data_IF_692363984948
#
_entry.id   IF_692363984948
#
_cell.length_a   1.000
_cell.length_b   1.000
_cell.length_c   1.000
_cell.angle_alpha   90.00
_cell.angle_beta   90.00
_cell.angle_gamma   90.00
#
_symmetry.space_group_name_H-M   'P 1'
#
loop_
_entity.id
_entity.type
_entity.pdbx_description
1 polymer ?
#
# COMPACT_ATOMS: atom_id res chain seq x y z
N UNK A 1 5.12 -16.83 24.41
CA UNK A 1 3.04 -16.88 24.16
C UNK A 1 2.79 -15.78 24.24
N UNK A 2 3.09 -15.12 23.15
CA UNK A 2 2.35 -13.51 23.33
C UNK A 2 0.75 -13.36 23.60
N UNK A 3 0.35 -13.16 24.99
CA UNK A 3 -1.22 -13.25 24.67
C UNK A 3 -1.67 -11.64 23.47
N UNK A 4 -2.29 -12.66 22.83
CA UNK A 4 -3.23 -11.51 22.02
C UNK A 4 -4.75 -11.73 22.50
N UNK A 5 -5.30 -10.21 22.92
CA UNK A 5 -6.20 -10.25 22.99
C UNK A 5 -7.69 -10.86 21.97
N UNK A 6 -8.27 -11.66 22.58
CA UNK A 6 -9.04 -12.63 21.75
C UNK A 6 -10.06 -11.28 21.01
N UNK A 7 -10.45 -11.93 19.46
CA UNK A 7 -10.71 -11.21 18.71
C UNK A 7 -12.08 -10.77 18.91
N UNK A 8 -13.03 -9.80 18.74
CA UNK A 8 -14.65 -9.63 18.62
C UNK A 8 -15.11 -9.88 17.16
N UNK A 9 -16.00 -10.86 17.33
CA UNK A 9 -16.79 -11.72 15.74
C UNK A 9 -18.02 -11.02 16.30
N UNK A 10 -18.70 -10.40 15.30
CA UNK A 10 -20.08 -10.11 15.22
C UNK A 10 -20.65 -11.72 14.28
N UNK A 11 -21.87 -12.27 14.85
CA UNK A 11 -22.82 -12.91 14.25
C UNK A 11 -24.05 -12.67 14.10
N UNK A 12 -24.47 -13.09 12.65
CA UNK A 12 -25.56 -12.44 11.87
C UNK A 12 -26.43 -13.33 11.91
N UNK A 13 -27.47 -14.11 11.89
CA UNK A 13 -28.47 -14.81 11.27
C UNK A 13 -29.61 -14.92 11.76
N UNK A 14 -31.05 -14.97 11.40
CA UNK A 14 -32.29 -14.76 11.16
C UNK A 14 -32.50 -16.20 12.16
N UNK A 15 -31.69 -17.17 12.26
CA UNK A 15 -32.07 -18.56 13.65
C UNK A 15 -31.31 -18.04 14.74
N UNK A 16 -32.70 -18.13 15.72
CA UNK A 16 -31.77 -18.09 17.27
C UNK A 16 -30.70 -19.45 17.66
N UNK A 17 -31.13 -20.67 17.02
CA UNK A 17 -30.48 -21.74 17.47
C UNK A 17 -28.97 -22.49 16.85
N UNK A 18 -29.03 -21.42 15.35
CA UNK A 18 -27.57 -21.03 14.66
C UNK A 18 -26.55 -20.11 15.71
N UNK A 19 -27.62 -19.00 16.02
CA UNK A 19 -26.87 -18.10 16.33
C UNK A 19 -25.93 -19.16 17.81
N UNK A 20 -26.79 -19.28 18.72
CA UNK A 20 -26.41 -19.98 19.86
C UNK A 20 -25.44 -21.12 19.95
N UNK A 21 -25.26 -21.67 18.87
CA UNK A 21 -24.65 -23.07 18.24
C UNK A 21 -23.31 -22.63 18.20
N UNK A 22 -23.18 -22.02 16.82
CA UNK A 22 -22.16 -21.20 16.11
C UNK A 22 -21.27 -20.31 17.39
N UNK A 23 -22.10 -19.93 18.51
CA UNK A 23 -21.47 -18.55 19.27
C UNK A 23 -20.73 -19.55 20.27
N UNK A 24 -21.49 -20.44 20.72
CA UNK A 24 -20.93 -21.25 21.95
C UNK A 24 -19.10 -22.07 21.24
N UNK A 25 -19.48 -22.42 20.41
CA UNK A 25 -18.52 -23.33 19.50
C UNK A 25 -17.12 -22.11 19.53
N UNK A 26 -17.50 -20.75 19.03
CA UNK A 26 -16.25 -19.62 18.71
C UNK A 26 -15.57 -19.15 20.42
N UNK A 27 -16.63 -19.12 21.06
CA UNK A 27 -16.13 -18.68 22.33
C UNK A 27 -15.54 -20.26 22.83
N UNK A 28 -16.07 -21.28 22.41
CA UNK A 28 -14.72 -22.45 22.99
C UNK A 28 -13.14 -22.25 22.72
N UNK A 29 -13.43 -21.81 21.48
CA UNK A 29 -11.94 -21.61 20.63
C UNK A 29 -11.37 -20.12 21.54
N UNK A 30 -12.05 -19.20 21.79
CA UNK A 30 -11.30 -18.35 22.44
C UNK A 30 -11.96 -17.06 21.40
N UNK A 31 -12.80 -17.25 21.13
CA UNK A 31 -12.88 -15.49 20.57
C UNK A 31 -13.94 -15.32 21.04
N UNK A 32 -14.09 -13.70 21.00
CA UNK A 32 -15.23 -12.83 21.86
C UNK A 32 -16.58 -12.56 20.83
N UNK A 33 -17.57 -13.12 20.97
CA UNK A 33 -18.70 -13.02 20.30
C UNK A 33 -20.02 -12.24 20.42
N UNK A 34 -20.28 -11.35 19.73
CA UNK A 34 -21.65 -10.52 19.94
C UNK A 34 -22.83 -11.75 18.45
N UNK A 35 -24.22 -11.20 19.26
CA UNK A 35 -24.93 -11.68 17.93
C UNK A 35 -25.94 -10.68 17.78
N UNK A 36 -26.50 -10.93 16.61
CA UNK A 36 -27.46 -10.05 16.29
C UNK A 36 -28.02 -10.99 15.34
N UNK A 37 -30.08 -10.73 15.79
CA UNK A 37 -30.87 -12.03 15.13
C UNK A 37 -31.20 -10.72 13.77
N UNK A 38 -30.61 -10.24 12.80
CA UNK A 38 -31.52 -9.31 11.99
C UNK A 38 -30.11 -8.21 11.09
N UNK A 39 -29.85 -8.21 9.73
CA UNK A 39 -29.08 -7.24 9.51
C UNK A 39 -29.38 -5.93 10.27
N UNK A 40 -30.46 -5.72 10.52
CA UNK A 40 -30.35 -3.73 11.14
C UNK A 40 -29.89 -3.98 12.66
N UNK A 41 -30.10 -5.27 13.29
CA UNK A 41 -29.57 -5.08 14.95
C UNK A 41 -27.69 -5.31 14.49
N UNK A 42 -27.52 -6.39 13.57
CA UNK A 42 -25.85 -6.08 12.99
C UNK A 42 -25.11 -4.87 13.04
N UNK A 43 -25.71 -4.22 12.14
CA UNK A 43 -25.82 -2.65 12.32
C UNK A 43 -25.70 -1.70 13.43
N UNK A 44 -26.26 -1.23 14.22
CA UNK A 44 -26.48 -1.30 15.78
C UNK A 44 -25.52 -1.47 16.59
N UNK A 45 -25.12 -3.00 16.50
CA UNK A 45 -24.14 -3.51 17.32
C UNK A 45 -22.70 -3.02 16.35
N UNK A 46 -22.33 -2.80 15.20
CA UNK A 46 -21.36 -1.87 14.93
C UNK A 46 -21.82 -0.79 15.11
N UNK A 47 -22.29 -0.18 15.17
CA UNK A 47 -22.02 1.11 15.67
C UNK A 47 -21.98 1.87 17.19
N UNK A 48 -22.05 0.71 17.87
CA UNK A 48 -21.78 0.39 19.03
C UNK A 48 -20.42 0.04 20.12
N UNK A 49 -20.15 -1.39 19.06
CA UNK A 49 -19.28 -1.84 19.84
C UNK A 49 -18.34 -1.86 18.69
N UNK A 50 -16.74 -2.25 19.15
CA UNK A 50 -15.62 -2.74 18.38
C UNK A 50 -15.41 -3.56 17.74
N UNK A 51 -16.07 -4.69 16.59
CA UNK A 51 -16.03 -5.62 15.78
C UNK A 51 -14.68 -6.23 15.06
N UNK A 52 -13.76 -7.35 15.09
CA UNK A 52 -12.65 -7.09 13.90
C UNK A 52 -12.88 -7.95 12.86
N UNK A 53 -14.44 -9.29 12.81
CA UNK A 53 -15.08 -9.06 11.77
C UNK A 53 -16.51 -9.81 11.96
N UNK A 54 -17.14 -9.86 10.56
CA UNK A 54 -18.87 -10.25 11.02
C UNK A 54 -18.62 -11.37 9.85
N UNK A 55 -19.64 -12.54 10.42
CA UNK A 55 -19.83 -13.44 9.51
C UNK A 55 -21.64 -13.26 9.80
N UNK A 56 -21.75 -13.16 8.86
CA UNK A 56 -23.70 -13.05 8.34
C UNK A 56 -24.36 -14.16 7.57
N UNK A 57 -25.24 -14.68 7.66
CA UNK A 57 -26.27 -15.45 6.44
C UNK A 57 -26.43 -14.95 5.69
N UNK A 58 -26.84 -15.34 4.64
CA UNK A 58 -26.87 -14.55 3.35
C UNK A 58 -28.32 -14.52 3.11
N UNK A 59 -29.06 -15.56 4.09
CA UNK A 59 -30.70 -15.21 3.80
C UNK A 59 -31.34 -14.84 5.00
N UNK A 60 -31.48 -13.71 4.75
CA UNK A 60 -32.41 -12.88 6.34
C UNK A 60 -33.66 -12.14 5.82
N UNK A 61 -34.72 -12.46 6.72
CA UNK A 61 -35.96 -11.02 6.33
C UNK A 61 -35.30 -9.86 6.45
N UNK A 62 -35.91 -8.99 5.95
CA UNK A 62 -35.89 -7.48 5.62
C UNK A 62 -34.36 -7.05 4.94
N UNK A 63 -33.30 -7.58 5.48
CA UNK A 63 -32.14 -7.38 5.15
C UNK A 63 -31.37 -8.00 4.30
N UNK A 64 -30.70 -9.05 3.26
CA UNK A 64 -29.69 -10.12 2.97
C UNK A 64 -28.59 -9.61 3.50
N UNK A 65 -27.72 -11.16 3.66
CA UNK A 65 -26.12 -10.95 4.31
C UNK A 65 -25.32 -9.90 3.03
N UNK A 66 -26.11 -9.88 1.89
CA UNK A 66 -25.13 -9.02 1.27
C UNK A 66 -25.56 -7.36 0.81
N UNK A 67 -27.00 -6.68 1.06
CA UNK A 67 -27.37 -5.80 1.71
C UNK A 67 -26.65 -4.94 2.68
N UNK A 68 -26.34 -6.33 3.87
CA UNK A 68 -25.67 -5.97 5.30
C UNK A 68 -23.84 -5.61 4.79
N UNK A 69 -23.66 -6.37 4.06
CA UNK A 69 -22.37 -6.68 3.58
C UNK A 69 -22.43 -4.81 2.64
N UNK A 70 -23.08 -4.43 1.98
CA UNK A 70 -22.94 -2.71 1.51
C UNK A 70 -22.84 -1.77 2.46
N UNK A 71 -23.81 -1.93 3.22
CA UNK A 71 -23.67 -0.96 4.62
C UNK A 71 -22.67 -1.08 5.29
N UNK A 72 -22.47 -2.25 5.69
CA UNK A 72 -20.88 -2.15 6.66
C UNK A 72 -19.94 -1.65 6.45
N UNK A 73 -19.48 -1.88 4.50
CA UNK A 73 -18.33 -1.28 3.70
C UNK A 73 -18.58 0.46 3.53
N UNK A 74 -19.74 0.69 3.91
CA UNK A 74 -20.01 2.39 3.58
C UNK A 74 -19.97 2.90 5.45
N UNK A 75 -20.30 2.08 6.29
CA UNK A 75 -19.51 2.78 7.44
C UNK A 75 -18.31 2.72 8.07
N UNK A 76 -17.58 1.11 7.42
CA UNK A 76 -16.39 0.71 7.80
C UNK A 76 -15.66 -0.29 6.63
N UNK A 77 -15.30 0.72 5.53
CA UNK A 77 -14.34 0.17 4.63
C UNK A 77 -13.30 -1.06 5.30
N UNK A 78 -13.15 -2.12 4.44
CA UNK A 78 -12.57 -3.06 4.80
C UNK A 78 -12.65 -3.41 5.92
N UNK A 79 -13.77 -3.84 6.73
CA UNK A 79 -14.41 -4.50 7.49
C UNK A 79 -14.53 -6.33 6.78
N UNK A 80 -13.76 -7.34 7.12
CA UNK A 80 -14.12 -8.52 6.51
C UNK A 80 -15.32 -9.10 7.19
N UNK A 81 -16.29 -9.45 5.63
CA UNK A 81 -17.27 -10.25 6.26
C UNK A 81 -17.46 -11.70 5.32
N UNK A 82 -17.71 -12.67 6.29
CA UNK A 82 -18.12 -13.93 5.59
C UNK A 82 -19.73 -13.82 5.82
N UNK A 83 -19.66 -14.54 4.51
CA UNK A 83 -21.05 -14.99 4.36
C UNK A 83 -21.55 -16.57 4.22
N UNK A 84 -22.57 -16.67 5.30
CA UNK A 84 -23.23 -18.46 5.13
C UNK A 84 -23.82 -18.72 4.05
N UNK A 85 -24.64 -19.58 3.42
CA UNK A 85 -25.35 -19.81 2.52
C UNK A 85 -25.76 -21.50 2.54
N UNK A 86 -27.28 -21.59 2.41
CA UNK A 86 -27.77 -22.87 2.76
C UNK A 86 -27.81 -23.02 1.39
N UNK A 87 -27.27 -22.55 0.24
CA UNK A 87 -27.73 -23.66 -1.47
C UNK A 87 -25.73 -22.77 -1.68
N UNK A 88 -24.87 -23.01 -1.90
CA UNK A 88 -24.04 -22.31 -2.51
C UNK A 88 -24.00 -22.56 -4.16
N UNK A 89 -24.54 -22.30 -4.80
CA UNK A 89 -24.35 -22.21 -6.32
C UNK A 89 -22.94 -21.30 -6.85
N UNK A 90 -22.06 -21.84 -7.36
CA UNK A 90 -20.97 -21.18 -7.95
C UNK A 90 -20.77 -20.18 -8.46
N UNK A 91 -21.76 -19.88 -9.06
CA UNK A 91 -22.43 -18.35 -9.60
C UNK A 91 -22.41 -17.27 -8.69
N UNK A 92 -23.29 -17.18 -7.61
CA UNK A 92 -23.22 -16.69 -6.19
C UNK A 92 -22.12 -16.14 -5.68
N UNK A 93 -21.32 -17.42 -5.26
CA UNK A 93 -20.13 -17.38 -4.47
C UNK A 93 -19.22 -16.48 -5.19
N UNK A 94 -19.04 -16.56 -6.76
CA UNK A 94 -17.99 -16.12 -7.83
C UNK A 94 -18.42 -13.95 -7.75
N UNK A 95 -20.14 -13.71 -8.15
CA UNK A 95 -20.28 -12.60 -7.87
C UNK A 95 -20.27 -11.86 -6.68
N UNK A 96 -20.35 -12.47 -5.60
CA UNK A 96 -20.13 -12.07 -4.16
C UNK A 96 -18.68 -11.91 -3.76
N UNK A 97 -17.94 -12.64 -4.35
CA UNK A 97 -16.24 -11.99 -4.24
C UNK A 97 -15.91 -11.34 -4.84
N UNK A 98 -16.63 -10.84 -6.15
CA UNK A 98 -16.25 -9.88 -7.18
C UNK A 98 -16.72 -8.83 -6.48
N UNK A 99 -17.60 -8.45 -5.09
CA UNK A 99 -17.85 -7.73 -4.77
C UNK A 99 -17.21 -6.99 -3.49
N UNK A 100 -16.33 -8.14 -3.13
CA UNK A 100 -15.68 -7.53 -2.22
C UNK A 100 -15.53 -8.39 -0.80
N UNK A 101 -16.76 -9.44 -0.87
CA UNK A 101 -16.93 -10.08 0.44
C UNK A 101 -15.73 -11.21 0.72
N UNK A 102 -15.20 -11.45 1.99
CA UNK A 102 -14.40 -12.21 2.35
C UNK A 102 -14.17 -13.29 1.91
N UNK A 103 -14.97 -14.06 2.32
CA UNK A 103 -15.41 -15.72 2.23
C UNK A 103 -16.53 -16.23 2.21
N UNK A 104 -16.88 -16.76 1.54
CA UNK A 104 -18.07 -18.09 1.14
C UNK A 104 -18.05 -19.10 1.80
N UNK A 105 -18.86 -19.86 3.11
CA UNK A 105 -19.33 -20.84 3.63
C UNK A 105 -20.67 -21.36 3.21
N UNK A 106 -20.91 -23.09 3.03
CA UNK A 106 -21.94 -23.07 2.88
C UNK A 106 -22.46 -24.18 4.25
N UNK A 107 -23.42 -23.68 4.56
CA UNK A 107 -24.24 -24.73 5.45
C UNK A 107 -24.67 -26.01 5.39
N UNK A 108 -24.74 -27.01 6.04
CA UNK A 108 -23.93 -27.06 7.21
C UNK A 108 -22.38 -26.58 7.40
N UNK A 109 -22.10 -25.49 8.34
CA UNK A 109 -20.90 -24.86 8.08
C UNK A 109 -19.67 -26.15 8.88
N UNK A 110 -18.83 -26.45 8.03
CA UNK A 110 -17.80 -27.16 8.65
C UNK A 110 -16.49 -26.30 9.06
N UNK A 111 -16.27 -27.49 10.61
CA UNK A 111 -15.72 -26.45 11.63
C UNK A 111 -13.98 -26.10 10.88
N UNK A 112 -13.47 -26.70 10.02
CA UNK A 112 -12.20 -26.13 10.05
C UNK A 112 -12.03 -25.64 8.74
N UNK A 113 -12.89 -25.17 7.97
CA UNK A 113 -13.20 -24.48 6.48
C UNK A 113 -13.77 -23.11 7.46
N UNK A 114 -14.30 -22.40 8.62
CA UNK A 114 -14.66 -22.11 9.48
C UNK A 114 -13.97 -21.38 10.27
N UNK A 115 -13.01 -22.13 11.09
CA UNK A 115 -11.61 -21.60 11.80
C UNK A 115 -10.75 -20.99 10.53
N UNK A 116 -10.65 -21.50 9.77
CA UNK A 116 -9.64 -21.15 8.63
C UNK A 116 -10.30 -19.98 7.81
N UNK A 117 -11.10 -19.55 7.75
CA UNK A 117 -11.73 -18.48 6.87
C UNK A 117 -11.43 -17.35 8.19
N UNK A 118 -11.77 -17.73 9.33
CA UNK A 118 -12.05 -16.94 10.36
C UNK A 118 -10.50 -16.24 10.54
N UNK A 119 -9.46 -17.05 10.63
CA UNK A 119 -8.06 -16.94 10.87
C UNK A 119 -7.54 -16.17 9.77
N UNK A 120 -7.41 -16.47 8.46
CA UNK A 120 -7.64 -15.74 7.31
C UNK A 120 -7.80 -14.57 6.88
N UNK A 121 -8.83 -14.27 7.38
CA UNK A 121 -9.90 -13.09 7.76
C UNK A 121 -9.57 -12.24 8.36
N UNK A 122 -9.45 -12.42 9.62
CA UNK A 122 -8.20 -11.80 10.95
C UNK A 122 -6.85 -11.71 10.66
N UNK A 123 -6.07 -12.24 10.21
CA UNK A 123 -4.61 -12.16 9.69
C UNK A 123 -5.37 -10.58 8.49
N UNK A 124 -5.85 -10.62 7.62
CA UNK A 124 -6.45 -9.86 6.62
C UNK A 124 -6.64 -8.20 7.32
N UNK A 125 -7.83 -8.69 8.19
CA UNK A 125 -8.61 -7.71 8.84
C UNK A 125 -7.65 -7.14 9.90
N UNK A 126 -7.21 -7.98 10.42
CA UNK A 126 -5.96 -7.41 11.81
C UNK A 126 -5.29 -6.51 11.17
N UNK A 127 -5.12 -4.61 11.59
CA UNK A 127 -4.14 -4.29 11.06
C UNK A 127 -2.75 -5.20 11.96
N UNK A 128 -2.65 -5.98 11.01
CA UNK A 128 -1.06 -6.65 11.14
C UNK A 128 -0.30 -5.71 11.74
N UNK A 129 -0.19 -5.55 13.25
CA UNK A 129 1.10 -4.60 14.18
C UNK A 129 1.86 -4.37 14.01
N UNK A 130 1.85 -3.42 12.86
CA UNK A 130 2.27 -2.21 12.24
C UNK A 130 1.76 -1.55 10.87
N UNK A 131 0.82 -0.92 11.36
CA UNK A 131 0.14 0.21 9.86
C UNK A 131 1.31 1.30 10.03
N UNK A 132 2.15 0.82 10.80
CA UNK A 132 3.34 2.83 10.85
C UNK A 132 3.90 2.56 9.42
N UNK A 133 4.25 1.71 8.81
CA UNK A 133 4.88 1.73 7.55
C UNK A 133 3.95 2.07 5.92
N UNK A 134 2.80 2.64 6.56
CA UNK A 134 2.11 3.59 5.97
C UNK A 134 1.43 4.50 6.32
N UNK A 135 1.75 4.76 7.71
CA UNK A 135 1.35 5.86 8.26
C UNK A 135 1.09 7.15 7.70
N UNK A 136 1.75 7.79 6.55
CA UNK A 136 1.52 9.01 5.61
C UNK A 136 1.02 8.74 4.45
N UNK A 137 0.09 7.44 4.54
CA UNK A 137 -0.76 7.30 2.80
C UNK A 137 -1.83 7.56 3.68
N UNK A 138 -2.85 8.04 3.16
CA UNK A 138 -3.96 7.79 3.65
C UNK A 138 -5.38 7.93 2.39
N UNK A 139 -5.62 7.00 1.89
CA UNK A 139 -6.42 6.48 1.34
C UNK A 139 -7.51 5.47 1.93
N UNK A 140 -8.66 5.52 0.81
CA UNK A 140 -10.13 4.88 0.70
C UNK A 140 -10.27 4.57 -0.36
N UNK A 141 -9.67 4.90 -1.71
CA UNK A 141 -9.73 3.97 -2.18
C UNK A 141 -9.18 2.79 -2.53
N UNK A 142 -10.75 1.67 -3.37
CA UNK A 142 -9.97 0.06 -3.43
C UNK A 142 -8.70 0.06 -4.71
N UNK A 143 -8.58 0.64 -5.28
CA UNK A 143 -7.21 0.58 -6.08
C UNK A 143 -6.15 1.14 -5.17
N UNK A 144 -5.99 2.00 -4.69
CA UNK A 144 -5.11 2.26 -3.70
C UNK A 144 -4.82 1.22 -2.54
N UNK A 145 -5.97 0.74 -2.29
CA UNK A 145 -5.74 -0.53 -0.65
C UNK A 145 -4.98 -1.63 -1.80
N UNK A 146 -5.30 -1.84 -2.96
CA UNK A 146 -5.07 -3.43 -3.55
C UNK A 146 -3.81 -2.88 -4.20
N UNK A 147 -3.60 -1.49 -4.36
CA UNK A 147 -1.97 -1.56 -4.88
C UNK A 147 -1.33 -1.08 -3.53
N UNK A 148 -1.35 -1.12 -2.08
CA UNK A 148 -0.48 -1.29 -0.77
C UNK A 148 -0.21 -2.67 -0.26
N UNK A 149 -1.17 -3.47 -0.81
CA UNK A 149 -1.51 -4.63 -0.77
C UNK A 149 -0.05 -5.35 -1.44
N UNK A 150 -0.32 -5.10 -2.74
CA UNK A 150 1.24 -5.68 -3.57
C UNK A 150 2.18 -4.97 -3.29
N UNK A 151 2.24 -3.61 -2.45
CA UNK A 151 3.36 -3.06 -1.86
C UNK A 151 4.48 -3.44 -1.02
N UNK A 152 3.11 -4.00 0.18
CA UNK A 152 3.42 -4.95 1.04
C UNK A 152 4.42 -6.14 0.50
N UNK A 153 3.76 -7.04 0.28
CA UNK A 153 4.00 -8.10 -0.33
C UNK A 153 5.79 -8.37 -0.87
N UNK A 154 5.38 -6.99 -1.77
CA UNK A 154 6.71 -6.66 -2.37
C UNK A 154 7.99 -6.47 -1.71
N UNK A 155 7.61 -5.76 -0.45
CA UNK A 155 8.19 -5.60 0.71
C UNK A 155 9.43 -6.45 1.33
N UNK A 156 8.43 -7.13 1.41
CA UNK A 156 9.37 -8.88 1.80
C UNK A 156 10.28 -9.45 1.32
N UNK A 157 11.13 -8.79 -0.09
CA UNK A 157 11.63 -9.34 -0.77
C UNK A 157 12.78 -8.29 -1.29
N UNK A 158 14.02 -8.39 -1.58
CA UNK A 158 15.08 -7.11 -2.16
C UNK A 158 14.90 -7.34 -3.61
N UNK A 159 13.69 -7.62 -4.38
CA UNK A 159 13.78 -7.35 -5.75
C UNK A 159 13.63 -5.97 -6.19
N UNK A 160 14.03 -5.51 -7.21
CA UNK A 160 14.08 -4.02 -7.96
C UNK A 160 12.53 -3.63 -8.20
N UNK A 161 11.82 -2.78 -7.54
CA UNK A 161 10.40 -1.96 -7.97
C UNK A 161 10.57 -1.06 -8.85
N UNK A 162 9.45 -0.56 -9.79
CA UNK A 162 9.68 0.66 -10.70
C UNK A 162 8.33 1.10 -9.79
N UNK A 163 8.48 1.83 -9.66
CA UNK A 163 6.84 3.10 -9.08
C UNK A 163 6.47 3.66 -10.24
N UNK A 164 5.18 3.46 -11.24
CA UNK A 164 4.87 4.59 -12.25
C UNK A 164 3.71 5.59 -12.01
N UNK A 165 3.36 6.35 -12.23
CA UNK A 165 2.37 7.58 -11.68
C UNK A 165 2.78 8.62 -12.02
N UNK A 166 1.76 9.85 -12.35
CA UNK A 166 1.77 11.14 -12.78
C UNK A 166 2.52 11.61 -11.38
N UNK A 167 3.15 13.08 -12.14
CA UNK A 167 3.96 13.83 -10.96
C UNK A 167 2.67 14.23 -10.04
N UNK A 168 3.02 14.27 -8.76
CA UNK A 168 2.54 14.30 -7.22
C UNK A 168 1.36 13.64 -6.93
N UNK A 169 1.77 12.09 -7.42
CA UNK A 169 0.51 11.49 -6.96
C UNK A 169 1.24 10.45 -5.67
N UNK A 170 2.45 10.80 -5.27
CA UNK A 170 3.19 10.27 -3.88
C UNK A 170 4.21 9.35 -4.16
N UNK A 171 4.70 9.33 -5.15
CA UNK A 171 5.66 7.98 -5.56
C UNK A 171 6.62 7.85 -4.75
N UNK A 172 7.54 8.89 -4.04
CA UNK A 172 8.31 8.75 -2.63
C UNK A 172 8.03 8.40 -1.89
N UNK A 173 6.64 8.80 -1.42
CA UNK A 173 5.74 8.16 -0.21
C UNK A 173 5.64 6.67 -0.09
N UNK A 174 5.09 5.91 -1.33
CA UNK A 174 5.12 4.73 -1.60
C UNK A 174 6.42 4.13 -1.65
N UNK A 175 7.33 4.14 -2.08
CA UNK A 175 8.69 3.62 -2.01
C UNK A 175 9.05 3.83 -0.45
N UNK A 176 9.32 5.24 -0.04
CA UNK A 176 9.42 5.14 1.89
C UNK A 176 8.42 4.04 2.25
N UNK A 177 7.11 3.84 2.13
CA UNK A 177 6.20 3.09 2.80
C UNK A 177 6.95 1.58 2.41
N UNK A 178 7.11 1.16 1.16
CA UNK A 178 7.85 -0.12 0.54
C UNK A 178 8.87 -0.09 1.81
N UNK A 179 10.13 0.21 1.61
CA UNK A 179 11.01 0.77 2.57
C UNK A 179 10.87 0.13 4.03
N UNK A 180 9.69 0.85 4.72
CA UNK A 180 9.45 0.94 6.12
C UNK A 180 8.83 -1.05 6.44
N UNK A 181 8.35 -1.29 5.84
CA UNK A 181 7.74 -2.44 5.60
C UNK A 181 8.27 -3.30 5.18
N UNK A 182 10.11 -3.23 5.12
CA UNK A 182 10.71 -4.49 4.31
C UNK A 182 11.50 -4.67 5.40
N UNK A 183 12.65 -5.86 5.42
CA UNK A 183 13.49 -6.04 6.26
C UNK A 183 14.49 -5.33 6.56
N UNK A 184 14.58 -4.14 5.42
CA UNK A 184 15.80 -2.57 5.62
C UNK A 184 15.10 -2.21 6.28
N UNK A 185 13.65 -2.00 6.90
CA UNK A 185 12.97 -0.55 7.56
C UNK A 185 13.86 -0.07 8.46
N UNK A 186 14.06 -0.49 8.93
CA UNK A 186 15.44 0.18 9.95
C UNK A 186 17.23 0.40 9.85
N UNK A 187 17.17 0.57 8.79
CA UNK A 187 18.16 0.75 7.64
C UNK A 187 18.02 2.09 7.24
N UNK A 188 19.20 2.65 6.30
CA UNK A 188 18.67 3.58 5.51
C UNK A 188 18.22 3.86 4.86
N UNK A 189 17.14 4.76 4.16
CA UNK A 189 16.89 4.90 3.27
C UNK A 189 17.14 6.63 2.84
N UNK A 190 17.65 6.29 1.20
CA UNK A 190 18.70 7.00 0.70
C UNK A 190 17.72 7.41 -0.74
N UNK A 191 17.62 9.25 -0.58
CA UNK A 191 16.62 9.34 -2.14
C UNK A 191 17.16 10.37 -2.96
N UNK A 192 17.07 10.45 -4.35
CA UNK A 192 17.75 11.18 -5.08
C UNK A 192 16.98 11.64 -6.34
N UNK A 193 16.90 12.56 -6.52
CA UNK A 193 16.06 12.93 -7.82
C UNK A 193 17.14 13.07 -9.30
N UNK A 194 16.79 12.02 -9.94
CA UNK A 194 17.49 11.59 -11.03
C UNK A 194 17.73 13.00 -12.39
N UNK A 195 16.33 13.59 -12.14
CA UNK A 195 16.60 14.95 -13.11
C UNK A 195 16.29 16.22 -12.67
N UNK A 196 16.48 16.66 -11.19
CA UNK A 196 17.10 17.55 -10.49
C UNK A 196 18.76 18.22 -10.63
N UNK A 197 19.82 16.95 -10.73
CA UNK A 197 21.02 17.81 -10.94
C UNK A 197 21.73 17.58 -12.49
N UNK A 198 22.58 18.15 -12.79
CA UNK A 198 23.57 18.48 -13.97
C UNK A 198 24.42 16.99 -13.62
N UNK A 199 24.58 16.08 -15.04
CA UNK A 199 24.81 14.73 -15.22
C UNK A 199 26.06 14.91 -14.06
N UNK A 200 27.31 15.22 -14.41
CA UNK A 200 28.21 15.18 -13.53
C UNK A 200 28.40 14.90 -11.90
N UNK A 201 27.39 16.17 -11.73
CA UNK A 201 26.87 16.17 -9.85
C UNK A 201 25.93 14.76 -9.35
N UNK A 202 25.11 14.32 -10.54
CA UNK A 202 24.28 12.95 -10.21
C UNK A 202 25.60 12.16 -10.45
N UNK A 203 26.56 12.02 -11.35
CA UNK A 203 26.94 11.16 -11.29
C UNK A 203 28.16 10.80 -10.22
N UNK A 204 28.50 12.19 -9.53
CA UNK A 204 29.63 12.13 -8.34
C UNK A 204 28.64 11.79 -7.19
N UNK A 205 27.72 11.91 -7.03
CA UNK A 205 26.46 11.84 -5.91
C UNK A 205 26.10 10.19 -5.57
N UNK A 206 26.21 9.95 -6.87
CA UNK A 206 25.47 8.74 -7.06
C UNK A 206 26.72 7.33 -6.33
N UNK A 207 27.81 7.78 -6.94
CA UNK A 207 29.38 6.51 -7.45
C UNK A 207 30.18 7.22 -6.76
N UNK A 208 30.10 8.21 -6.22
CA UNK A 208 31.66 8.96 -5.54
C UNK A 208 32.76 9.62 -6.44
N UNK A 209 33.36 10.57 -5.59
CA UNK A 209 34.59 10.38 -5.99
C UNK A 209 36.00 10.33 -5.15
N UNK A 210 37.10 10.36 -5.93
CA UNK A 210 38.63 10.14 -5.30
C UNK A 210 38.60 11.33 -5.37
N UNK A 211 40.36 11.54 -4.93
CA UNK A 211 40.49 13.27 -4.84
C UNK A 211 40.96 13.47 -6.00
N UNK A 212 40.92 14.67 -6.67
CA UNK A 212 41.54 14.96 -8.32
C UNK A 212 40.62 14.27 -9.32
N UNK A 213 39.64 13.85 -8.98
CA UNK A 213 38.84 13.17 -10.26
C UNK A 213 38.44 13.62 -10.92
N UNK A 214 38.12 15.05 -10.71
CA UNK A 214 37.63 16.42 -12.08
C UNK A 214 38.43 17.84 -11.21
N UNK A 215 37.87 18.55 -12.26
CA UNK A 215 38.00 20.13 -11.41
C UNK A 215 37.44 20.53 -10.09
N UNK A 216 37.75 20.52 -9.06
CA UNK A 216 37.22 20.95 -7.81
C UNK A 216 36.71 20.08 -6.60
N UNK A 217 37.70 18.35 -7.56
CA UNK A 217 37.31 17.34 -6.49
C UNK A 217 38.57 17.59 -5.20
N UNK A 218 38.40 18.48 -4.21
CA UNK A 218 39.67 18.79 -2.94
C UNK A 218 39.65 18.00 -1.99
N UNK A 219 38.63 16.88 -1.88
CA UNK A 219 38.48 15.66 -1.29
C UNK A 219 37.68 14.47 -1.67
N UNK A 220 38.24 13.17 -1.46
CA UNK A 220 37.45 12.01 -2.04
C UNK A 220 36.07 12.62 -1.05
N UNK A 221 34.64 11.97 -1.53
CA UNK A 221 33.45 11.52 -0.94
C UNK A 221 32.95 10.40 -1.77
N UNK A 222 32.21 9.95 -0.81
CA UNK A 222 31.59 9.01 -0.70
C UNK A 222 30.20 9.13 -1.70
N UNK A 223 29.90 7.96 -2.61
CA UNK A 223 28.58 8.26 -3.20
C UNK A 223 27.51 7.27 -2.32
N UNK A 224 25.81 7.75 -2.88
CA UNK A 224 24.74 7.23 -2.29
C UNK A 224 24.43 5.79 -2.66
N UNK A 225 25.33 5.39 -2.95
CA UNK A 225 25.36 3.71 -3.33
C UNK A 225 25.86 3.17 -1.95
N UNK A 226 27.20 3.52 -1.45
CA UNK A 226 28.12 2.98 -0.30
C UNK A 226 27.08 3.55 1.02
N UNK A 227 26.80 4.66 1.15
CA UNK A 227 26.05 5.52 1.84
C UNK A 227 24.35 4.92 1.99
N UNK A 228 23.95 4.20 1.40
CA UNK A 228 23.17 3.30 0.95
C UNK A 228 23.34 1.65 1.84
N UNK A 229 24.45 1.54 2.14
CA UNK A 229 24.80 0.04 2.38
C UNK A 229 24.14 -0.61 3.17
N UNK A 230 23.70 -1.78 2.95
CA UNK A 230 22.29 -2.38 3.53
C UNK A 230 20.82 -2.17 3.52
N UNK A 231 20.75 -0.98 3.53
CA UNK A 231 19.74 -0.11 3.06
C UNK A 231 18.72 -0.38 1.75
N UNK A 232 18.26 0.70 1.26
CA UNK A 232 17.45 1.24 0.16
C UNK A 232 17.72 2.38 -0.23
N UNK A 233 18.22 2.54 -1.64
CA UNK A 233 18.26 3.65 -2.78
C UNK A 233 17.22 3.96 -3.74
N UNK A 234 16.30 5.02 -3.21
CA UNK A 234 15.55 5.20 -4.14
C UNK A 234 15.69 6.14 -5.56
N UNK A 235 15.37 6.19 -6.22
CA UNK A 235 16.06 6.98 -7.65
C UNK A 235 14.42 7.45 -8.30
N UNK A 236 14.38 8.71 -7.71
CA UNK A 236 13.22 9.26 -8.22
C UNK A 236 12.94 9.84 -9.48
N UNK A 237 12.45 10.00 -10.42
CA UNK A 237 12.50 10.37 -11.83
C UNK A 237 13.36 10.07 -12.83
N UNK A 238 13.62 8.69 -12.55
CA UNK A 238 14.73 7.48 -13.20
C UNK A 238 14.75 7.82 -14.61
N UNK A 239 13.50 8.10 -14.84
CA UNK A 239 13.15 8.29 -16.85
C UNK A 239 14.26 9.66 -17.37
N UNK A 240 14.25 10.53 -16.34
CA UNK A 240 15.38 11.62 -16.87
C UNK A 240 16.82 11.73 -16.57
N UNK A 241 17.44 10.01 -16.32
CA UNK A 241 18.91 9.60 -16.13
C UNK A 241 19.37 9.80 -17.55
N UNK A 242 20.33 10.36 -17.43
CA UNK A 242 21.42 10.89 -18.85
C UNK A 242 21.73 9.35 -18.95
N UNK A 243 21.89 9.39 -20.43
CA UNK A 243 22.25 8.06 -21.15
C UNK A 243 23.75 7.23 -20.45
N UNK A 244 25.06 8.10 -20.19
CA UNK A 244 25.75 7.35 -19.78
C UNK A 244 25.86 6.92 -18.48
N UNK A 245 24.88 7.87 -17.19
CA UNK A 245 24.81 7.12 -16.58
C UNK A 245 24.19 5.97 -16.37
N UNK A 246 23.30 5.60 -17.66
CA UNK A 246 22.17 4.63 -17.42
C UNK A 246 23.17 3.30 -17.70
N UNK A 247 24.52 3.51 -18.49
CA UNK A 247 25.27 2.35 -18.25
C UNK A 247 26.14 2.08 -17.22
N UNK A 248 26.72 2.75 -16.30
CA UNK A 248 27.15 2.77 -15.17
C UNK A 248 26.41 2.48 -14.21
N UNK A 249 24.74 2.83 -14.04
CA UNK A 249 24.24 2.01 -13.61
C UNK A 249 23.81 0.93 -13.68
N UNK A 250 23.64 0.23 -14.83
CA UNK A 250 23.59 -0.83 -15.21
C UNK A 250 24.83 -2.07 -14.73
N UNK A 251 25.51 -1.52 -14.50
CA UNK A 251 26.87 -2.16 -14.18
C UNK A 251 26.90 -2.36 -12.62
N UNK A 252 26.21 -0.97 -12.06
CA UNK A 252 26.27 -1.37 -10.46
C UNK A 252 25.06 -2.52 -10.05
N UNK A 253 23.85 -2.48 -10.83
CA UNK A 253 22.78 -3.63 -10.65
C UNK A 253 23.02 -4.80 -10.90
N UNK A 254 23.93 -5.18 -11.63
CA UNK A 254 24.63 -6.24 -12.62
C UNK A 254 25.86 -7.01 -11.60
N UNK A 255 26.46 -6.41 -10.87
CA UNK A 255 27.49 -6.73 -10.89
C UNK A 255 28.08 -6.44 -9.09
N UNK A 256 26.86 -5.68 -8.57
CA UNK A 256 26.87 -5.23 -6.74
C UNK A 256 27.94 -4.35 -6.59
N UNK A 257 28.65 -3.60 -7.29
CA UNK A 257 30.17 -3.51 -6.95
C UNK A 257 29.55 -1.68 -7.82
N UNK A 258 30.57 -0.95 -6.52
CA UNK A 258 30.56 0.29 -7.17
C UNK A 258 31.96 0.84 -7.54
N UNK A 259 31.93 1.65 -8.31
CA UNK A 259 33.56 2.51 -8.71
C UNK A 259 33.28 3.75 -8.54
N UNK A 260 33.46 4.50 -7.53
CA UNK A 260 34.24 6.31 -7.61
C UNK A 260 34.85 6.56 -8.69
N UNK A 261 34.67 7.80 -8.92
CA UNK A 261 35.35 8.62 -10.14
C UNK A 261 36.73 9.00 -9.67
N UNK A 262 37.35 8.43 -10.84
CA UNK A 262 38.42 8.70 -10.81
C UNK A 262 39.49 7.60 -9.51
N UNK A 263 38.92 6.18 -9.48
CA UNK A 263 39.31 5.35 -8.03
C UNK A 263 39.63 4.05 -9.63
N UNK A 264 40.51 3.09 -9.75
CA UNK A 264 40.21 1.89 -10.02
C UNK A 264 39.71 0.65 -8.96
N UNK A 265 39.13 1.52 -7.85
CA UNK A 265 38.86 0.14 -6.70
C UNK A 265 37.30 -0.21 -6.86
N UNK A 266 36.80 -1.68 -7.14
CA UNK A 266 35.92 -1.16 -7.21
C UNK A 266 35.08 -1.91 -5.46
N UNK A 267 34.04 -1.52 -4.76
CA UNK A 267 33.25 -1.66 -3.74
C UNK A 267 32.22 -2.41 -3.84
N UNK A 268 32.34 -3.30 -2.95
CA UNK A 268 31.15 -4.34 -3.03
C UNK A 268 29.80 -3.01 -2.31
N UNK A 269 28.87 -3.29 -2.45
CA UNK A 269 27.36 -3.01 -2.20
C UNK A 269 26.43 -4.04 -2.14
N UNK A 270 25.08 -3.73 -0.80
CA UNK A 270 24.52 -4.48 -0.63
C UNK A 270 22.96 -3.63 -0.43
N UNK A 271 22.64 -2.86 -1.82
CA UNK A 271 21.51 -2.28 -1.96
C UNK A 271 20.54 -2.21 -2.44
N UNK A 272 19.42 -2.36 -1.84
CA UNK A 272 17.84 -2.25 -2.54
C UNK A 272 17.28 -1.21 -3.14
N UNK A 273 17.01 -1.46 -4.61
CA UNK A 273 17.05 -0.27 -5.48
C UNK A 273 15.32 -0.47 -5.82
N UNK A 274 15.10 1.22 -5.10
CA UNK A 274 13.73 1.09 -5.92
C UNK A 274 13.53 2.46 -6.44
N UNK A 275 13.13 2.56 -7.71
CA UNK A 275 12.81 3.87 -8.73
C UNK A 275 11.75 3.98 -9.03
N UNK A 276 10.81 5.02 -9.25
CA UNK A 276 10.32 6.34 -10.09
C UNK A 276 10.19 7.00 -10.93
N UNK A 277 9.05 6.84 -11.75
CA UNK A 277 9.21 8.31 -13.13
C UNK A 277 8.03 8.36 -13.55
N UNK A 278 7.04 9.48 -13.97
CA UNK A 278 6.53 9.84 -14.64
C UNK A 278 6.25 9.36 -15.97
N UNK A 279 7.68 8.85 -16.64
CA UNK A 279 7.59 8.90 -18.35
C UNK A 279 7.46 7.20 -18.58
N UNK A 280 6.61 7.00 -19.89
CA UNK A 280 6.64 6.43 -20.33
C UNK A 280 7.93 5.55 -21.18
N UNK A 281 8.30 4.95 -19.97
CA UNK A 281 9.54 4.01 -20.43
C UNK A 281 9.69 3.11 -21.87
N UNK A 282 8.58 2.04 -22.00
CA UNK A 282 8.76 2.17 -23.27
C UNK A 282 8.51 3.00 -24.31
N UNK A 283 8.10 3.89 -24.56
CA UNK A 283 7.96 5.11 -25.83
C UNK A 283 9.43 5.79 -25.65
N UNK A 284 10.11 6.03 -24.39
CA UNK A 284 11.73 6.65 -24.35
C UNK A 284 12.67 5.02 -24.49
N UNK A 285 12.06 3.84 -24.53
CA UNK A 285 13.25 3.05 -25.19
C UNK A 285 12.94 2.87 -26.64
N UNK A 286 11.98 3.28 -27.23
CA UNK A 286 11.79 3.44 -29.12
C UNK A 286 12.30 4.75 -29.25
N UNK A 287 12.59 5.73 -28.87
CA UNK A 287 13.80 6.45 -29.56
C UNK A 287 14.95 6.53 -28.60
N UNK A 288 15.29 5.68 -28.20
CA UNK A 288 16.60 5.06 -27.64
C UNK A 288 17.07 6.58 -26.45
N UNK A 289 16.21 6.51 -25.66
CA UNK A 289 16.36 7.96 -24.78
C UNK A 289 16.45 6.84 -23.39
N UNK A 290 16.27 5.46 -23.52
CA UNK A 290 16.03 4.94 -21.92
C UNK A 290 16.80 3.80 -22.49
N UNK A 291 17.58 2.97 -21.67
CA UNK A 291 18.27 1.66 -22.19
C UNK A 291 17.51 0.72 -22.06
N UNK A 292 16.82 -0.51 -22.96
CA UNK A 292 16.20 -1.59 -22.88
C UNK A 292 16.54 -2.71 -21.38
N UNK A 293 18.11 -2.99 -21.75
CA UNK A 293 18.69 -3.66 -20.28
C UNK A 293 18.57 -3.13 -19.00
N UNK A 294 18.90 -1.72 -18.69
CA UNK A 294 18.63 -1.27 -17.54
C UNK A 294 17.12 -1.33 -17.17
N UNK A 295 16.05 -1.31 -18.18
CA UNK A 295 14.68 -0.96 -17.94
C UNK A 295 14.26 -2.51 -17.17
N UNK A 296 14.73 -3.73 -18.05
CA UNK A 296 14.41 -4.88 -17.39
C UNK A 296 15.24 -5.24 -15.82
N UNK A 297 15.85 -4.45 -16.02
CA UNK A 297 16.51 -5.00 -14.55
C UNK A 297 16.27 -4.14 -13.54
N UNK A 298 15.53 -2.95 -13.96
CA UNK A 298 14.51 -2.06 -12.38
C UNK A 298 13.37 -2.53 -12.49
N UNK A 299 12.64 -2.91 -13.80
CA UNK A 299 11.10 -3.47 -13.77
C UNK A 299 10.79 -5.16 -13.33
N UNK A 300 11.42 -5.19 -12.45
CA UNK A 300 11.16 -6.07 -11.87
C UNK A 300 9.41 -6.87 -11.23
N UNK A 301 9.22 -5.84 -10.42
CA UNK A 301 8.17 -5.40 -10.24
C UNK A 301 7.66 -3.90 -10.19
N UNK A 302 6.24 -3.90 -11.37
CA UNK A 302 5.75 -2.72 -11.71
C UNK A 302 4.54 -1.95 -10.22
N UNK A 303 4.93 -1.39 -10.20
CA UNK A 303 3.83 -0.45 -8.86
C UNK A 303 3.48 0.88 -9.81
N UNK A 304 1.92 0.84 -10.21
CA UNK A 304 1.34 1.79 -10.90
C UNK A 304 0.26 2.82 -9.86
N UNK A 305 0.93 3.81 -9.85
CA UNK A 305 0.10 4.85 -8.43
C UNK A 305 -1.09 5.75 -9.39
N UNK A 306 -2.37 5.42 -9.32
CA UNK A 306 -3.22 5.97 -10.48
C UNK A 306 -3.73 7.45 -9.86
N UNK A 307 -3.82 8.87 -10.89
CA UNK A 307 -3.84 9.54 -10.70
C UNK A 307 -5.04 9.93 -9.75
N UNK A 308 -4.62 11.29 -8.96
CA UNK A 308 -6.08 11.45 -8.30
C UNK A 308 -7.65 11.56 -8.78
N UNK A 309 -7.76 12.24 -10.06
CA UNK A 309 -9.10 11.58 -10.52
C UNK A 309 -9.36 10.60 -10.96
N UNK A 310 -8.36 9.82 -10.95
CA UNK A 310 -8.97 8.09 -10.89
C UNK A 310 -9.23 7.22 -9.34
N UNK A 311 -8.96 8.34 -8.62
CA UNK A 311 -9.43 7.91 -6.73
C UNK A 311 -10.27 9.36 -6.08
N UNK A 312 -11.14 9.57 -6.80
CA UNK A 312 -11.79 10.74 -6.49
C UNK A 312 -12.32 10.88 -4.78
N UNK A 313 -12.57 8.90 -4.61
CA UNK A 313 -13.26 9.49 -3.04
C UNK A 313 -12.10 9.42 -1.87
N UNK A 314 -10.76 9.77 -2.51
CA UNK A 314 -9.84 10.31 -1.32
C UNK A 314 -9.58 11.78 -1.08
N UNK A 315 -10.34 12.21 -2.39
CA UNK A 315 -10.03 13.50 -1.93
C UNK A 315 -10.55 14.23 -0.69
N UNK A 316 -11.60 13.79 -0.39
CA UNK A 316 -12.47 14.70 0.71
C UNK A 316 -11.38 13.94 2.38
N UNK A 317 -10.95 12.97 2.31
CA UNK A 317 -9.86 12.44 3.38
C UNK A 317 -8.51 13.30 2.93
N UNK A 318 -7.91 13.22 2.07
CA UNK A 318 -6.74 14.08 1.83
C UNK A 318 -6.89 15.74 2.37
N UNK A 319 -8.09 16.08 1.48
CA UNK A 319 -8.31 17.63 1.70
C UNK A 319 -8.58 17.89 3.56
N UNK A 320 -8.77 17.26 4.29
CA UNK A 320 -9.30 17.27 5.34
C UNK A 320 -7.90 17.11 5.94
N UNK A 321 -7.13 15.97 5.94
CA UNK A 321 -5.96 15.91 6.53
C UNK A 321 -4.94 17.33 6.26
N UNK A 322 -4.71 17.63 4.74
CA UNK A 322 -4.10 18.44 4.33
C UNK A 322 -4.15 20.01 5.57
N UNK A 323 -5.74 20.16 5.61
CA UNK A 323 -5.94 21.50 6.31
C UNK A 323 -6.08 21.59 7.54
N UNK A 324 -5.94 20.23 8.01
CA UNK A 324 -5.44 19.30 9.47
C UNK A 324 -3.57 20.14 9.63
N UNK A 325 -2.98 19.31 9.20
CA UNK A 325 -1.64 19.89 8.46
C UNK A 325 -1.47 21.29 8.84
N UNK A 326 -1.99 21.88 7.55
CA UNK A 326 -1.41 23.19 7.37
C UNK A 326 -2.18 24.22 8.88
N UNK A 327 -3.35 23.82 9.39
CA UNK A 327 -3.96 24.56 10.57
C UNK A 327 -2.56 24.32 11.94
N UNK A 328 -1.81 23.14 12.09
CA UNK A 328 -1.11 23.22 13.07
C UNK A 328 0.22 23.85 12.86
N UNK A 329 0.58 24.23 11.38
CA UNK A 329 1.78 24.71 10.80
C UNK A 329 1.69 26.59 11.17
N UNK A 330 0.14 26.96 10.63
CA UNK A 330 -0.14 28.64 10.41
C UNK A 330 -0.85 28.65 11.56
N UNK A 331 -1.61 28.21 12.64
CA UNK A 331 -2.74 28.27 12.81
C UNK A 331 -3.97 29.02 12.82
N UNK A 332 -4.17 28.88 11.40
CA UNK A 332 -5.57 29.53 10.88
C UNK A 332 -7.29 29.31 11.14
N UNK A 333 -7.64 30.17 11.17
CA UNK A 333 -8.97 30.45 11.84
C UNK A 333 -9.76 29.09 11.24
N UNK A 334 -9.31 28.98 9.91
CA UNK A 334 -10.11 27.74 9.31
C UNK A 334 -9.68 26.37 9.75
N UNK A 335 -11.41 25.74 9.79
CA UNK A 335 -10.92 24.09 10.69
C UNK A 335 -11.53 22.77 10.14
N UNK A 336 -12.36 23.39 9.01
CA UNK A 336 -13.42 22.39 7.80
C UNK A 336 -13.96 23.54 6.74
N UNK A 337 -14.04 22.23 5.24
CA UNK A 337 -14.33 22.72 4.58
C UNK A 337 -15.93 23.06 4.63
N UNK A 338 -16.69 23.86 3.23
CA UNK A 338 -18.07 23.64 3.22
C UNK A 338 -18.19 22.30 2.55
N UNK A 339 -19.62 22.76 2.37
CA UNK A 339 -20.30 21.43 1.35
C UNK A 339 -19.82 21.83 0.54
N UNK A 340 -20.01 23.01 -0.24
CA UNK A 340 -20.05 23.74 -1.46
C UNK A 340 -18.18 24.04 -1.99
N UNK A 341 -17.69 24.07 -0.71
CA UNK A 341 -15.67 24.11 -1.10
C UNK A 341 -16.05 22.55 -1.84
N UNK A 342 -15.98 21.65 -0.50
CA UNK A 342 -15.75 20.02 -0.89
C UNK A 342 -16.25 20.10 -2.03
N UNK A 343 -17.33 20.02 -2.91
CA UNK A 343 -18.02 19.75 -4.19
C UNK A 343 -17.08 20.16 -4.87
N UNK A 344 -16.56 21.71 -4.86
CA UNK A 344 -15.68 21.90 -6.13
C UNK A 344 -14.24 21.63 -5.76
N UNK A 345 -14.26 20.39 -4.85
CA UNK A 345 -12.63 19.98 -5.20
C UNK A 345 -12.96 18.66 -5.79
N UNK A 346 -13.87 17.57 -5.38
CA UNK A 346 -14.50 16.68 -5.81
C UNK A 346 -13.81 16.49 -7.59
N UNK A 347 -14.78 18.08 -7.91
CA UNK A 347 -15.06 17.91 -9.13
C UNK A 347 -13.58 18.82 -10.01
N UNK A 348 -13.02 18.98 -9.38
CA UNK A 348 -11.66 19.55 -10.02
C UNK A 348 -10.83 18.71 -10.88
N UNK A 349 -10.24 19.00 -11.86
CA UNK A 349 -9.28 18.12 -12.75
C UNK A 349 -7.69 17.44 -12.30
N UNK A 350 -7.89 18.19 -11.04
CA UNK A 350 -6.20 18.41 -10.19
C UNK A 350 -4.82 17.42 -11.07
N UNK A 351 -4.39 18.33 -12.18
CA UNK A 351 -3.36 18.49 -13.19
C UNK A 351 -2.64 18.38 -12.49
N UNK A 352 -1.86 19.00 -10.92
CA UNK A 352 -0.66 18.40 -10.20
C UNK A 352 -0.75 17.22 -9.12
N UNK A 353 -2.06 16.40 -9.12
CA UNK A 353 -2.31 15.58 -8.19
C UNK A 353 -2.36 16.14 -6.41
N UNK A 354 -2.17 15.33 -6.19
CA UNK A 354 -1.61 15.87 -4.75
C UNK A 354 -0.85 16.81 -4.32
N UNK A 355 0.16 17.14 -5.13
CA UNK A 355 1.53 18.36 -5.17
C UNK A 355 0.15 19.80 -5.08
#
# INVERSE_FOLDING_TARGET
MTSRKPAHLLLVDDDPGLLKLLGMRLVSEGYSVVTAESGQEGLKVLGREKVDLVISDLRMDEMDGMQLFTEIQKLQPGMPVIILTAHGSIPDAVAATQQGVFSFLTKPVDKDALYKAIDDALEHAAPSGDETWRETIVTRSPIMLRLLEQARMVAQSDVSVLINGQSGTGKEILAQAIHNASPRGKNAFIAINCGALPEQLLESELFGHARGAFTGAVSSREGLFQAAEGGTLFLDEIGDMPAPLQVKLLRVLQERKVRPLGSNRDIDINVRIISATHRDLPKAMARNEFREDLFYRLNVVNLKIPALAERAEDIPLLATQLLRQSAERHKPFVRAFSTDAMKRLMTASWPGNVR
#
